data_IF_099980123266
#
_entry.id   IF_099980123266
#
_cell.length_a   1.000
_cell.length_b   1.000
_cell.length_c   1.000
_cell.angle_alpha   90.00
_cell.angle_beta   90.00
_cell.angle_gamma   90.00
#
_symmetry.space_group_name_H-M   'P 1'
#
loop_
_entity.id
_entity.type
_entity.pdbx_description
1 polymer ?
#
# COMPACT_ATOMS: atom_id res chain seq x y z
N UNK A 1 53.97 52.02 43.17
CA UNK A 1 55.02 50.94 43.97
C UNK A 1 54.16 49.56 43.11
N UNK A 2 54.85 48.59 42.57
CA UNK A 2 55.40 48.99 42.17
C UNK A 2 55.56 47.73 40.93
N UNK A 3 56.29 48.39 39.14
CA UNK A 3 55.99 46.84 38.18
C UNK A 3 56.33 45.60 38.36
N UNK A 4 56.23 44.71 37.65
CA UNK A 4 57.14 43.66 36.77
C UNK A 4 56.36 42.72 35.82
N UNK A 5 56.63 42.73 34.98
CA UNK A 5 55.97 41.83 33.91
C UNK A 5 57.48 40.79 33.65
N UNK A 6 56.53 39.62 33.32
CA UNK A 6 57.87 38.32 32.79
C UNK A 6 57.40 37.86 32.06
N UNK A 7 57.79 38.14 30.55
CA UNK A 7 57.73 37.11 29.27
C UNK A 7 58.36 35.70 29.87
N UNK A 8 58.11 34.47 29.08
CA UNK A 8 58.52 33.06 28.89
C UNK A 8 57.89 32.54 27.63
N UNK A 9 57.97 32.88 26.34
CA UNK A 9 59.01 31.75 25.71
C UNK A 9 58.37 30.38 25.23
N UNK A 10 57.29 30.07 24.27
CA UNK A 10 58.32 29.40 22.95
C UNK A 10 58.33 27.66 23.26
N UNK A 11 57.69 27.17 22.85
CA UNK A 11 58.03 25.74 22.76
C UNK A 11 56.59 24.93 21.45
N UNK A 12 56.80 25.43 20.43
CA UNK A 12 55.83 24.69 19.27
C UNK A 12 56.23 23.52 19.14
N UNK A 13 55.78 22.01 19.64
CA UNK A 13 55.80 20.80 19.33
C UNK A 13 54.88 20.48 17.67
N UNK A 14 55.60 20.13 16.79
CA UNK A 14 54.77 19.73 16.01
C UNK A 14 54.62 17.83 15.82
N UNK A 15 53.57 17.55 15.76
CA UNK A 15 53.00 16.03 15.62
C UNK A 15 53.73 15.50 14.60
N UNK A 16 54.52 14.16 14.69
CA UNK A 16 55.12 13.67 13.41
C UNK A 16 53.78 12.80 12.76
N UNK A 17 53.96 13.25 11.51
CA UNK A 17 53.20 12.40 10.41
C UNK A 17 53.62 10.67 10.43
N UNK A 18 52.91 10.04 10.80
CA UNK A 18 53.41 8.63 10.48
C UNK A 18 53.60 8.25 9.03
N UNK A 19 54.45 7.76 8.58
CA UNK A 19 54.97 7.39 7.22
C UNK A 19 54.19 6.53 6.51
N UNK A 20 53.54 6.79 5.19
CA UNK A 20 53.17 5.67 4.44
C UNK A 20 53.75 3.92 4.65
N UNK A 21 53.31 3.05 5.13
CA UNK A 21 53.74 1.77 4.52
C UNK A 21 53.58 1.40 3.65
N UNK A 22 54.88 1.25 2.91
CA UNK A 22 55.01 0.54 0.99
C UNK A 22 54.75 -0.68 1.07
N UNK A 23 53.56 -1.17 0.59
CA UNK A 23 52.95 -2.88 0.66
C UNK A 23 54.19 -3.16 -1.01
N UNK A 24 55.22 -3.99 -0.48
CA UNK A 24 56.67 -4.36 -1.64
C UNK A 24 55.25 -5.53 -2.21
N UNK A 25 55.32 -5.93 -3.40
CA UNK A 25 54.87 -7.10 -4.03
C UNK A 25 55.98 -8.05 -3.91
N UNK A 26 56.10 -9.33 -3.40
CA UNK A 26 56.83 -10.22 -3.73
C UNK A 26 56.19 -10.97 -5.00
N UNK A 27 57.16 -10.95 -6.16
CA UNK A 27 56.84 -12.05 -7.07
C UNK A 27 57.65 -13.25 -6.83
N UNK A 28 57.39 -14.57 -7.00
CA UNK A 28 57.88 -15.77 -7.68
C UNK A 28 59.11 -16.22 -7.70
N UNK A 29 59.24 -17.30 -6.86
CA UNK A 29 59.93 -18.47 -7.76
C UNK A 29 59.90 -19.38 -7.56
N UNK A 30 60.07 -20.74 -8.32
CA UNK A 30 59.03 -21.65 -8.53
C UNK A 30 59.93 -22.98 -7.86
N UNK A 31 58.80 -24.08 -8.72
CA UNK A 31 59.28 -25.77 -8.91
C UNK A 31 59.50 -26.53 -7.68
N UNK A 32 58.23 -27.49 -7.33
CA UNK A 32 58.59 -29.13 -7.88
C UNK A 32 57.15 -29.56 -8.17
N UNK A 33 57.22 -30.56 -9.12
CA UNK A 33 56.54 -31.41 -9.99
C UNK A 33 56.06 -32.76 -8.76
N UNK A 34 54.59 -32.97 -8.50
CA UNK A 34 54.53 -34.41 -8.70
C UNK A 34 53.10 -34.48 -8.58
N UNK A 35 52.11 -34.61 -9.81
CA UNK A 35 51.74 -36.01 -10.24
C UNK A 35 50.42 -36.57 -9.37
N UNK A 36 49.60 -36.35 -11.02
CA UNK A 36 48.10 -37.29 -10.73
C UNK A 36 47.14 -37.53 -9.44
N UNK A 37 46.21 -37.32 -10.09
CA UNK A 37 44.26 -37.83 -9.71
C UNK A 37 43.42 -36.93 -10.08
N UNK A 38 42.74 -37.60 -10.82
CA UNK A 38 41.20 -36.25 -10.99
C UNK A 38 40.43 -36.76 -10.01
N UNK A 39 39.73 -36.17 -9.27
CA UNK A 39 38.64 -36.48 -8.80
C UNK A 39 37.40 -35.35 -8.88
N UNK A 40 36.63 -36.04 -9.75
CA UNK A 40 35.68 -35.23 -10.57
C UNK A 40 34.73 -34.68 -9.01
N UNK A 41 34.16 -33.37 -8.78
CA UNK A 41 33.03 -32.83 -7.99
C UNK A 41 32.60 -31.83 -8.52
N UNK A 42 31.53 -32.00 -9.27
CA UNK A 42 30.22 -30.68 -8.69
C UNK A 42 30.32 -29.65 -9.38
N UNK A 43 29.84 -29.71 -10.68
CA UNK A 43 28.84 -29.02 -11.10
C UNK A 43 27.43 -27.62 -10.10
N UNK A 44 27.95 -26.94 -10.09
CA UNK A 44 26.71 -25.65 -9.57
C UNK A 44 25.60 -26.22 -9.74
N UNK A 45 24.90 -25.66 -9.14
CA UNK A 45 23.37 -25.99 -9.31
C UNK A 45 22.81 -24.60 -10.24
N UNK A 46 21.61 -25.07 -10.96
CA UNK A 46 21.34 -24.29 -11.86
C UNK A 46 20.41 -23.00 -11.47
N UNK A 47 20.44 -22.30 -11.10
CA UNK A 47 19.58 -21.19 -10.56
C UNK A 47 18.17 -21.52 -11.44
N UNK A 48 17.41 -21.98 -10.34
CA UNK A 48 15.74 -22.15 -10.98
C UNK A 48 15.15 -20.57 -11.53
N UNK A 49 15.16 -20.19 -12.52
CA UNK A 49 14.19 -19.22 -13.08
C UNK A 49 13.06 -20.09 -13.35
N UNK A 50 12.26 -20.63 -12.21
CA UNK A 50 10.79 -20.42 -11.97
C UNK A 50 10.44 -19.24 -12.19
N UNK A 51 10.08 -18.89 -13.51
CA UNK A 51 9.26 -17.83 -14.66
C UNK A 51 7.68 -18.61 -14.18
N UNK A 52 7.16 -18.96 -13.53
CA UNK A 52 5.66 -19.19 -13.70
C UNK A 52 5.21 -18.32 -14.06
N UNK A 53 4.40 -18.61 -15.39
CA UNK A 53 3.13 -18.33 -16.06
C UNK A 53 2.05 -18.25 -15.30
N UNK A 54 2.16 -16.81 -14.92
CA UNK A 54 0.51 -16.82 -14.23
C UNK A 54 0.22 -15.73 -15.03
N UNK A 55 -0.46 -15.37 -16.22
CA UNK A 55 -0.81 -14.89 -16.95
C UNK A 55 -1.48 -13.82 -15.89
N UNK A 56 -1.69 -12.87 -15.64
CA UNK A 56 -2.25 -11.27 -15.20
C UNK A 56 -2.77 -10.94 -16.28
N UNK A 57 -3.90 -11.66 -16.62
CA UNK A 57 -4.83 -10.90 -17.48
C UNK A 57 -6.36 -10.22 -17.07
N UNK A 58 -5.40 -9.51 -16.16
CA UNK A 58 -6.59 -8.61 -15.65
C UNK A 58 -6.23 -7.20 -16.29
N UNK A 59 -5.73 -7.17 -16.94
CA UNK A 59 -5.28 -5.51 -17.61
C UNK A 59 -6.01 -5.65 -18.98
N UNK A 60 -6.62 -6.48 -19.37
CA UNK A 60 -7.43 -6.60 -21.16
C UNK A 60 -8.75 -6.20 -20.44
N UNK A 61 -9.23 -4.84 -20.23
CA UNK A 61 -10.16 -4.45 -20.79
C UNK A 61 -10.93 -3.02 -19.46
N UNK A 62 -10.66 -2.14 -20.22
CA UNK A 62 -11.68 -0.72 -19.99
C UNK A 62 -11.27 0.38 -20.88
N UNK A 63 -11.56 0.73 -22.43
CA UNK A 63 -11.17 1.84 -22.71
C UNK A 63 -12.17 2.81 -21.90
N UNK A 64 -11.25 4.24 -22.22
CA UNK A 64 -12.11 5.54 -21.88
C UNK A 64 -13.02 5.86 -22.34
N UNK A 65 -14.17 6.29 -20.88
CA UNK A 65 -15.44 7.28 -21.00
C UNK A 65 -14.97 8.28 -20.17
N UNK A 66 -15.62 9.05 -20.53
CA UNK A 66 -15.05 10.98 -19.93
C UNK A 66 -16.77 11.16 -18.77
N UNK A 67 -16.09 11.66 -17.80
CA UNK A 67 -16.68 11.67 -16.64
C UNK A 67 -17.68 13.32 -16.31
N UNK A 68 -18.71 13.26 -15.70
CA UNK A 68 -19.04 14.67 -15.10
C UNK A 68 -19.33 14.66 -13.73
N UNK A 69 -18.61 15.36 -12.87
CA UNK A 69 -19.39 15.95 -11.69
C UNK A 69 -19.16 15.01 -10.17
N UNK A 70 -18.55 15.74 -9.36
CA UNK A 70 -18.89 16.75 -8.33
C UNK A 70 -19.92 16.37 -7.17
N UNK A 71 -19.31 15.50 -6.22
CA UNK A 71 -20.25 15.34 -5.11
C UNK A 71 -19.75 16.05 -3.59
N UNK A 72 -20.52 16.40 -2.96
CA UNK A 72 -19.48 17.72 -1.52
C UNK A 72 -19.24 16.31 -0.64
N UNK A 73 -18.24 16.52 0.11
CA UNK A 73 -17.24 15.30 0.88
C UNK A 73 -18.59 15.45 2.30
N UNK A 74 -18.68 14.67 3.36
CA UNK A 74 -19.68 14.75 4.50
C UNK A 74 -18.68 15.29 5.50
N UNK A 75 -19.22 16.58 6.38
CA UNK A 75 -18.62 17.32 7.69
C UNK A 75 -19.12 16.31 8.85
N UNK A 76 -17.86 16.18 9.11
CA UNK A 76 -17.59 15.00 10.14
C UNK A 76 -17.38 15.86 11.92
N UNK A 77 -18.71 16.07 12.38
CA UNK A 77 -18.91 16.73 13.67
C UNK A 77 -18.13 15.81 14.88
N UNK A 78 -16.41 16.46 14.76
CA UNK A 78 -15.70 15.89 16.34
C UNK A 78 -16.25 16.78 17.33
N UNK A 79 -17.15 15.57 18.56
CA UNK A 79 -16.75 16.05 19.59
C UNK A 79 -15.77 16.56 20.35
N UNK A 80 -15.59 17.77 21.30
CA UNK A 80 -14.74 18.52 21.57
C UNK A 80 -14.22 16.83 22.76
N UNK A 81 -12.92 16.51 22.45
CA UNK A 81 -11.83 16.27 23.86
C UNK A 81 -10.90 16.83 23.66
N UNK A 82 -10.45 17.76 25.25
CA UNK A 82 -9.25 18.58 25.11
C UNK A 82 -8.09 17.44 25.01
N UNK A 83 -7.36 18.54 24.09
CA UNK A 83 -5.65 17.89 24.29
C UNK A 83 -5.01 17.83 25.16
N UNK A 84 -4.60 16.53 25.36
CA UNK A 84 -3.67 16.49 25.99
C UNK A 84 -2.14 17.10 26.15
N UNK A 85 -1.69 18.07 27.57
CA UNK A 85 -0.41 18.37 26.83
C UNK A 85 0.57 17.44 26.77
N UNK A 86 1.68 17.64 25.76
CA UNK A 86 2.73 16.92 25.11
C UNK A 86 3.22 15.97 26.21
N UNK A 87 3.02 14.62 26.36
CA UNK A 87 4.07 14.05 27.21
C UNK A 87 5.44 14.31 27.61
N UNK A 88 6.39 13.92 27.92
CA UNK A 88 8.01 14.38 28.06
C UNK A 88 7.82 13.36 27.06
N UNK A 89 7.73 12.19 26.24
CA UNK A 89 7.83 11.34 25.46
C UNK A 89 7.95 12.04 24.06
N UNK A 90 7.40 13.33 24.15
CA UNK A 90 6.78 13.95 22.75
C UNK A 90 7.74 14.72 22.77
N UNK A 91 8.38 15.50 23.96
CA UNK A 91 9.89 16.02 23.65
C UNK A 91 11.10 15.49 23.35
N UNK A 92 11.24 14.45 23.84
CA UNK A 92 12.38 13.11 24.00
C UNK A 92 12.52 12.72 22.70
N UNK A 93 11.41 12.83 21.91
CA UNK A 93 10.65 12.14 19.89
C UNK A 93 11.30 13.76 19.73
N UNK A 94 11.19 14.80 20.01
CA UNK A 94 11.59 15.78 18.65
C UNK A 94 13.02 15.92 19.04
N UNK A 95 13.84 15.88 20.09
CA UNK A 95 15.21 15.88 20.24
C UNK A 95 15.53 14.96 19.26
N UNK A 96 15.20 13.52 19.57
CA UNK A 96 16.07 12.36 18.65
C UNK A 96 16.02 12.50 17.32
N UNK A 97 14.59 13.51 17.04
CA UNK A 97 14.43 13.56 15.17
C UNK A 97 15.51 14.56 15.08
N UNK A 98 15.77 15.77 15.47
CA UNK A 98 16.55 16.77 15.49
C UNK A 98 17.93 16.46 15.66
N UNK A 99 18.53 15.13 16.08
CA UNK A 99 19.83 14.50 15.96
C UNK A 99 19.80 13.48 14.32
N UNK A 100 18.85 13.03 14.67
CA UNK A 100 18.91 12.28 13.05
C UNK A 100 19.27 13.17 12.14
N UNK A 101 18.50 14.01 12.08
CA UNK A 101 18.09 15.32 11.05
C UNK A 101 19.52 15.80 11.06
N UNK A 102 20.04 16.15 11.96
CA UNK A 102 21.61 17.06 12.08
C UNK A 102 22.69 16.18 11.43
N UNK A 103 22.62 14.41 11.66
CA UNK A 103 23.36 13.44 11.28
C UNK A 103 22.95 13.26 10.06
N UNK A 104 21.89 13.22 9.35
CA UNK A 104 21.75 13.12 7.85
C UNK A 104 21.96 14.73 7.18
N UNK A 105 22.28 15.08 8.01
CA UNK A 105 22.22 16.54 6.85
C UNK A 105 20.65 16.88 6.65
N UNK A 106 19.90 16.28 6.83
CA UNK A 106 18.30 17.20 6.47
C UNK A 106 18.20 18.63 7.11
N UNK A 107 17.43 19.18 6.41
CA UNK A 107 16.70 20.20 7.05
C UNK A 107 15.75 20.27 7.41
N UNK A 108 15.26 20.61 9.15
CA UNK A 108 14.28 20.38 9.86
C UNK A 108 13.74 22.02 9.35
N UNK A 109 12.69 21.34 9.24
CA UNK A 109 11.62 22.82 9.20
C UNK A 109 11.24 23.02 10.13
N UNK A 110 11.14 23.94 11.44
CA UNK A 110 10.55 24.46 12.50
C UNK A 110 9.45 25.25 12.08
N UNK A 111 8.16 24.83 11.40
CA UNK A 111 6.81 25.60 11.09
C UNK A 111 6.97 27.10 12.43
N UNK A 112 7.54 28.00 11.82
CA UNK A 112 7.28 29.13 12.76
C UNK A 112 5.55 28.88 13.05
N UNK A 113 5.08 29.65 14.42
CA UNK A 113 4.04 29.34 14.79
C UNK A 113 3.21 30.42 14.16
N UNK A 114 2.29 30.38 12.54
CA UNK A 114 1.42 31.48 12.26
C UNK A 114 0.78 31.88 13.32
N UNK A 115 1.03 33.31 13.40
CA UNK A 115 0.57 34.52 14.38
C UNK A 115 -0.52 33.94 15.17
N UNK A 116 -0.65 33.62 16.02
CA UNK A 116 -1.47 33.06 17.20
C UNK A 116 -2.91 34.11 17.44
N UNK A 117 -4.20 33.25 16.71
CA UNK A 117 -5.34 34.20 16.87
C UNK A 117 -5.23 33.95 18.26
N UNK A 118 -5.58 35.32 18.47
CA UNK A 118 -5.65 36.58 20.30
C UNK A 118 -6.65 35.37 21.34
N UNK A 119 -7.61 35.21 20.43
CA UNK A 119 -8.71 34.61 20.99
C UNK A 119 -8.22 32.57 21.84
N UNK A 120 -7.46 32.25 21.55
CA UNK A 120 -7.39 30.99 21.83
C UNK A 120 -5.76 31.04 22.57
N UNK A 121 -5.06 31.89 22.65
CA UNK A 121 -3.90 32.15 23.54
C UNK A 121 -3.65 30.93 24.59
N UNK A 122 -4.34 31.12 25.62
CA UNK A 122 -4.47 30.02 26.86
C UNK A 122 -4.64 28.73 26.15
N UNK A 123 -5.31 27.86 24.89
CA UNK A 123 -4.99 26.29 24.86
C UNK A 123 -3.98 26.09 24.08
N UNK A 124 -3.22 26.83 23.29
CA UNK A 124 -1.99 26.27 22.38
C UNK A 124 -1.18 26.37 22.91
N UNK A 125 -0.84 27.10 24.20
CA UNK A 125 0.51 27.52 25.15
C UNK A 125 1.67 27.04 25.30
N UNK A 126 1.57 24.78 25.35
CA UNK A 126 2.25 23.99 25.38
C UNK A 126 2.51 23.01 23.80
N UNK A 127 1.64 23.04 23.04
CA UNK A 127 1.85 22.50 21.71
C UNK A 127 3.14 22.71 21.33
N UNK A 128 4.12 21.91 21.16
CA UNK A 128 5.22 22.40 20.95
C UNK A 128 5.08 21.72 18.97
N UNK A 129 5.34 22.82 18.42
CA UNK A 129 5.22 22.72 16.43
C UNK A 129 5.61 21.22 16.39
N UNK A 130 5.13 20.68 15.62
CA UNK A 130 5.20 19.46 15.57
C UNK A 130 6.52 19.68 14.30
N UNK A 131 7.46 18.57 14.85
CA UNK A 131 8.66 19.00 13.95
C UNK A 131 8.45 18.40 12.41
N UNK A 132 9.03 18.94 11.41
CA UNK A 132 8.74 18.43 10.13
C UNK A 132 10.19 18.39 9.56
N UNK A 133 10.84 17.06 9.01
CA UNK A 133 11.69 16.42 8.67
C UNK A 133 11.80 16.68 7.22
N UNK A 134 12.34 17.26 6.55
CA UNK A 134 12.53 17.38 4.65
C UNK A 134 12.78 16.32 4.09
N UNK A 135 11.54 16.00 3.60
CA UNK A 135 11.45 14.53 1.96
C UNK A 135 13.26 14.34 1.76
N UNK A 136 13.84 13.13 2.04
CA UNK A 136 14.66 12.51 0.96
C UNK A 136 14.61 12.63 -0.27
N UNK A 137 15.33 13.38 -0.47
CA UNK A 137 15.32 13.56 -2.33
C UNK A 137 14.54 12.79 -3.28
N UNK A 138 15.91 11.38 -3.01
CA UNK A 138 16.07 9.94 -3.88
C UNK A 138 14.38 9.46 -3.81
N UNK A 139 13.83 9.30 -2.11
CA UNK A 139 12.00 8.83 -2.05
C UNK A 139 11.87 9.88 -2.97
N UNK A 140 11.41 11.04 -3.18
CA UNK A 140 10.38 12.14 -3.83
C UNK A 140 10.81 11.59 -4.81
N UNK A 141 11.78 11.32 -5.89
CA UNK A 141 11.94 10.73 -7.27
C UNK A 141 11.23 10.19 -7.70
N UNK A 142 11.12 8.89 -6.98
CA UNK A 142 10.26 7.76 -7.06
C UNK A 142 8.86 8.07 -6.71
N UNK A 143 8.83 8.52 -6.00
CA UNK A 143 7.30 9.13 -5.83
C UNK A 143 6.56 10.13 -6.96
N UNK A 144 7.12 10.57 -7.47
CA UNK A 144 7.28 11.58 -8.51
C UNK A 144 7.22 10.57 -9.84
N UNK A 145 7.80 9.60 -10.26
CA UNK A 145 7.54 8.49 -10.86
C UNK A 145 6.35 7.88 -10.96
N UNK A 146 5.86 7.44 -9.78
CA UNK A 146 4.29 6.79 -9.43
C UNK A 146 3.39 8.06 -10.16
N UNK A 147 3.28 9.52 -9.61
CA UNK A 147 2.76 10.55 -9.87
C UNK A 147 2.37 10.90 -11.48
N UNK A 148 3.43 10.67 -12.18
CA UNK A 148 3.37 10.51 -13.43
C UNK A 148 2.38 10.00 -14.34
N UNK A 149 2.13 8.69 -13.76
CA UNK A 149 1.08 7.85 -14.43
C UNK A 149 0.62 6.76 -13.63
N UNK A 150 -0.25 7.33 -12.57
CA UNK A 150 -0.63 6.88 -11.52
C UNK A 150 -1.63 5.41 -11.79
N UNK A 151 -2.27 5.84 -13.14
CA UNK A 151 -3.47 4.42 -13.66
C UNK A 151 -1.61 3.17 -13.72
N UNK A 152 -1.00 3.62 -14.50
CA UNK A 152 -0.05 2.55 -15.23
C UNK A 152 1.14 2.11 -13.78
N UNK A 153 1.20 2.35 -12.78
CA UNK A 153 1.56 2.44 -11.58
C UNK A 153 1.75 0.74 -11.28
N UNK A 154 3.20 -0.31 -10.80
CA UNK A 154 3.08 -1.60 -10.98
C UNK A 154 2.34 -1.27 -9.37
N UNK A 155 1.81 -2.28 -8.95
CA UNK A 155 1.37 -2.54 -7.55
C UNK A 155 2.11 -2.70 -6.76
N UNK A 156 3.26 -2.99 -6.74
CA UNK A 156 4.81 -3.09 -6.37
C UNK A 156 5.28 -4.64 -7.06
N UNK A 157 6.19 -4.61 -6.97
CA UNK A 157 7.12 -6.28 -7.43
C UNK A 157 6.79 -7.12 -6.83
N UNK A 158 6.44 -8.24 -6.84
CA UNK A 158 6.65 -9.50 -6.92
C UNK A 158 7.85 -9.89 -5.65
N UNK A 159 8.59 -9.25 -6.38
CA UNK A 159 9.76 -9.63 -5.59
C UNK A 159 9.57 -9.24 -4.14
N UNK A 160 9.36 -7.46 -3.70
CA UNK A 160 9.33 -7.14 -2.98
C UNK A 160 8.28 -7.60 -1.94
N UNK A 161 7.39 -7.97 -3.04
CA UNK A 161 6.43 -8.90 -1.93
C UNK A 161 6.40 -9.97 -1.29
N UNK A 162 6.99 -10.61 -1.79
CA UNK A 162 7.66 -11.81 -1.29
C UNK A 162 8.37 -12.30 -0.39
N UNK A 163 9.13 -10.86 0.27
CA UNK A 163 10.41 -10.93 1.42
C UNK A 163 9.59 -10.85 2.66
N UNK A 164 8.07 -10.13 2.72
CA UNK A 164 7.20 -9.98 4.16
C UNK A 164 5.94 -10.96 3.66
N UNK A 165 6.62 -12.17 3.39
CA UNK A 165 5.36 -13.01 3.67
C UNK A 165 5.06 -14.04 4.77
N UNK A 166 3.78 -13.72 5.12
CA UNK A 166 3.12 -13.84 6.29
C UNK A 166 1.67 -14.87 6.01
N UNK A 167 1.20 -15.67 6.69
CA UNK A 167 0.07 -16.76 6.80
C UNK A 167 -0.79 -15.81 6.79
N UNK A 168 -0.85 -14.70 7.05
CA UNK A 168 -2.16 -13.69 7.10
C UNK A 168 -1.94 -12.79 6.00
N UNK A 169 -2.86 -12.93 5.34
CA UNK A 169 -3.28 -11.57 4.33
C UNK A 169 -2.82 -12.27 2.90
N UNK A 170 -1.72 -13.04 2.66
CA UNK A 170 -1.63 -13.32 1.16
C UNK A 170 -2.69 -13.53 0.25
N UNK A 171 -3.56 -13.63 0.80
CA UNK A 171 -4.73 -13.74 -0.40
C UNK A 171 -6.19 -12.68 -0.28
N UNK A 172 -6.32 -11.83 -1.22
CA UNK A 172 -7.50 -11.62 -1.34
C UNK A 172 -9.06 -11.79 -1.07
N UNK A 173 -9.82 -11.78 0.00
CA UNK A 173 -11.10 -12.56 0.06
C UNK A 173 -11.81 -12.50 -1.01
N UNK A 174 -12.47 -13.99 -1.07
CA UNK A 174 -13.60 -13.91 -2.26
C UNK A 174 -14.38 -13.05 -2.01
N UNK A 175 -15.52 -13.35 -2.85
CA UNK A 175 -16.56 -12.52 -2.77
C UNK A 175 -17.26 -13.92 -2.40
N UNK A 176 -17.93 -14.54 -1.20
CA UNK A 176 -18.50 -15.05 -0.62
C UNK A 176 -20.08 -14.56 -0.77
N UNK A 177 -20.64 -15.19 -0.28
CA UNK A 177 -22.49 -15.01 0.24
C UNK A 177 -23.68 -15.15 -0.96
N UNK A 178 -24.94 -15.51 -0.92
CA UNK A 178 -25.92 -15.21 -1.80
C UNK A 178 -25.58 -13.61 -2.45
N UNK A 179 -25.68 -12.67 -2.39
CA UNK A 179 -24.86 -11.60 -2.64
C UNK A 179 -24.30 -11.67 -4.20
N UNK A 180 -23.41 -12.87 -4.35
CA UNK A 180 -22.97 -13.25 -5.51
C UNK A 180 -23.36 -13.86 -6.38
N UNK A 181 -24.50 -14.77 -5.75
CA UNK A 181 -25.17 -15.38 -6.79
C UNK A 181 -26.59 -14.76 -7.44
N UNK A 182 -26.85 -13.79 -6.36
CA UNK A 182 -28.03 -13.06 -7.03
C UNK A 182 -27.71 -12.16 -8.03
N UNK A 183 -26.37 -11.65 -7.79
CA UNK A 183 -25.77 -11.13 -9.27
C UNK A 183 -24.77 -11.50 -10.16
N UNK A 184 -24.92 -13.10 -10.18
CA UNK A 184 -24.46 -13.49 -11.74
C UNK A 184 -25.68 -14.59 -12.38
N UNK A 185 -26.69 -14.68 -11.76
CA UNK A 185 -27.87 -15.10 -12.21
C UNK A 185 -28.88 -14.47 -13.32
N UNK A 186 -28.29 -13.03 -13.71
CA UNK A 186 -28.79 -12.50 -14.72
C UNK A 186 -27.94 -12.64 -16.21
N UNK A 187 -26.55 -13.37 -15.49
CA UNK A 187 -25.80 -13.39 -16.97
C UNK A 187 -25.52 -14.88 -17.59
N UNK A 188 -26.93 -15.40 -18.28
CA UNK A 188 -26.42 -16.75 -18.86
C UNK A 188 -25.23 -17.51 -19.24
N UNK A 189 -24.30 -16.92 -19.11
CA UNK A 189 -23.07 -17.44 -20.12
C UNK A 189 -21.82 -17.02 -19.51
N UNK A 190 -21.81 -16.56 -18.43
CA UNK A 190 -19.97 -16.30 -17.56
C UNK A 190 -20.54 -16.36 -15.95
N UNK A 191 -19.86 -17.39 -15.73
CA UNK A 191 -19.34 -17.47 -13.92
C UNK A 191 -18.44 -15.92 -13.82
N UNK A 192 -18.39 -14.67 -14.21
CA UNK A 192 -17.42 -13.73 -13.95
C UNK A 192 -17.50 -13.64 -12.45
N UNK A 193 -16.33 -13.92 -11.50
CA UNK A 193 -16.21 -13.09 -10.31
C UNK A 193 -16.25 -11.98 -9.89
N UNK A 194 -16.29 -10.87 -11.17
CA UNK A 194 -16.50 -9.21 -10.70
C UNK A 194 -17.74 -9.03 -10.85
N UNK A 195 -18.40 -7.89 -10.32
CA UNK A 195 -19.26 -7.05 -10.65
C UNK A 195 -20.17 -7.27 -11.64
N UNK A 196 -21.58 -7.40 -12.48
CA UNK A 196 -21.89 -7.38 -13.41
C UNK A 196 -22.04 -6.25 -14.06
N UNK A 197 -22.25 -5.39 -13.41
CA UNK A 197 -22.15 -3.50 -13.35
C UNK A 197 -20.21 -3.06 -13.95
N UNK A 198 -20.40 -2.42 -15.31
CA UNK A 198 -19.21 -1.39 -15.06
C UNK A 198 -18.27 -0.64 -14.16
N UNK A 199 -19.28 0.04 -13.46
CA UNK A 199 -19.50 0.92 -12.73
C UNK A 199 -18.45 0.04 -11.10
N UNK A 200 -19.05 -1.11 -10.60
CA UNK A 200 -19.34 -1.84 -9.79
C UNK A 200 -17.51 -3.09 -9.81
N UNK A 201 -17.30 -3.41 -11.68
CA UNK A 201 -16.43 -3.68 -11.83
C UNK A 201 -14.99 -2.96 -11.27
N UNK A 202 -14.66 -1.74 -11.19
CA UNK A 202 -14.11 -0.55 -11.42
C UNK A 202 -14.04 -0.58 -9.66
N UNK A 203 -14.78 -0.47 -9.53
CA UNK A 203 -14.73 0.18 -7.67
C UNK A 203 -14.01 -1.20 -7.50
N UNK A 204 -14.53 -2.32 -7.92
CA UNK A 204 -13.71 -3.75 -7.13
C UNK A 204 -12.47 -4.47 -7.34
N UNK A 205 -12.10 -3.29 -8.65
CA UNK A 205 -10.96 -2.93 -9.13
C UNK A 205 -9.90 -2.39 -8.14
N UNK A 206 -10.51 -1.22 -7.97
CA UNK A 206 -9.94 -0.19 -6.89
C UNK A 206 -10.05 -0.69 -5.63
N UNK A 207 -11.21 -1.04 -5.42
CA UNK A 207 -10.57 -1.97 -3.82
C UNK A 207 -9.76 -3.06 -3.58
N UNK A 208 -9.50 -3.80 -4.56
CA UNK A 208 -8.54 -4.98 -4.91
C UNK A 208 -7.31 -4.21 -4.96
N UNK A 209 -6.91 -3.03 -5.33
CA UNK A 209 -5.49 -2.36 -5.62
C UNK A 209 -5.67 -2.05 -4.38
N UNK A 210 -6.31 -1.32 -3.26
CA UNK A 210 -6.15 -0.74 -1.73
C UNK A 210 -5.68 -1.96 -0.90
N UNK A 211 -6.73 -3.09 -1.68
CA UNK A 211 -6.76 -4.29 -0.75
C UNK A 211 -4.69 -4.99 -0.40
N UNK A 212 -4.60 -4.76 -1.35
CA UNK A 212 -3.42 -5.15 -1.71
C UNK A 212 -2.28 -3.94 -1.46
N UNK A 213 -2.33 -3.07 -1.40
CA UNK A 213 -1.38 -2.29 -0.79
C UNK A 213 -1.27 -2.13 0.81
N UNK A 214 -2.76 -2.04 1.31
CA UNK A 214 -3.07 -2.19 2.86
C UNK A 214 -2.28 -3.44 3.56
N UNK A 215 -2.91 -4.73 3.00
CA UNK A 215 -1.78 -6.07 3.34
C UNK A 215 -0.32 -5.64 3.05
N UNK A 216 0.32 -5.47 2.08
CA UNK A 216 1.52 -5.05 2.21
C UNK A 216 1.94 -4.07 2.99
N UNK A 217 1.27 -3.28 3.32
CA UNK A 217 1.45 -2.12 4.53
C UNK A 217 1.88 -2.85 5.72
N UNK A 218 0.99 -3.75 6.20
CA UNK A 218 0.70 -4.42 7.43
C UNK A 218 1.63 -5.26 7.45
N UNK A 219 2.40 -6.22 6.72
CA UNK A 219 3.17 -7.07 6.58
C UNK A 219 4.40 -6.72 6.55
N UNK A 220 4.74 -5.53 6.11
CA UNK A 220 6.11 -4.41 5.86
C UNK A 220 5.91 -4.24 7.52
N UNK A 221 5.00 -3.51 8.50
CA UNK A 221 4.97 -3.50 9.76
C UNK A 221 5.50 -4.32 10.68
N UNK A 222 4.61 -5.34 10.23
CA UNK A 222 4.89 -6.66 10.78
C UNK A 222 6.59 -6.96 11.26
N UNK A 223 6.96 -6.96 10.08
CA UNK A 223 8.15 -7.22 9.93
C UNK A 223 9.29 -6.17 10.28
N UNK A 224 8.68 -5.10 10.48
CA UNK A 224 9.53 -3.63 10.75
C UNK A 224 9.43 -4.18 12.42
N UNK A 225 8.85 -4.12 13.43
CA UNK A 225 8.24 -4.48 14.72
C UNK A 225 9.26 -6.25 14.68
N UNK A 226 9.22 -6.86 13.99
CA UNK A 226 10.16 -8.44 14.75
C UNK A 226 11.86 -8.01 14.58
N UNK A 227 12.26 -7.35 13.37
CA UNK A 227 13.94 -6.81 13.31
C UNK A 227 14.17 -5.68 14.58
N UNK A 228 13.01 -4.93 14.75
CA UNK A 228 13.38 -3.94 16.12
C UNK A 228 13.29 -4.99 17.59
N UNK A 229 12.06 -5.55 17.44
CA UNK A 229 12.66 -6.64 18.28
C UNK A 229 13.87 -7.57 19.01
N UNK A 230 13.97 -7.91 17.70
CA UNK A 230 15.75 -8.79 17.58
C UNK A 230 17.10 -7.66 17.62
N UNK A 231 16.97 -6.72 17.45
CA UNK A 231 18.23 -5.60 17.43
C UNK A 231 17.65 -4.83 18.80
N UNK A 232 16.65 -4.91 19.37
CA UNK A 232 16.55 -4.72 21.02
C UNK A 232 16.97 -5.57 22.05
N UNK A 233 17.05 -7.11 21.60
CA UNK A 233 17.48 -7.92 22.45
C UNK A 233 18.76 -8.20 21.90
N UNK A 234 19.56 -7.80 21.33
CA UNK A 234 21.33 -7.70 20.65
C UNK A 234 21.61 -6.69 21.67
N UNK A 235 20.99 -5.12 21.59
CA UNK A 235 21.68 -4.27 22.26
C UNK A 235 21.31 -4.70 23.96
N UNK A 236 20.35 -5.41 24.14
CA UNK A 236 20.42 -5.70 25.93
C UNK A 236 21.58 -6.58 26.18
N UNK A 237 21.90 -7.51 25.35
CA UNK A 237 22.80 -8.69 26.03
C UNK A 237 24.55 -7.90 25.41
N UNK A 238 24.66 -6.69 24.78
CA UNK A 238 25.64 -5.94 24.24
C UNK A 238 26.13 -5.16 26.01
N UNK A 239 25.20 -4.98 26.59
CA UNK A 239 24.90 -3.86 27.95
C UNK A 239 26.13 -4.56 29.13
N UNK A 240 26.00 -5.71 29.31
CA UNK A 240 27.39 -6.59 30.47
C UNK A 240 28.95 -5.85 29.78
N UNK A 241 28.67 -5.97 28.56
CA UNK A 241 30.07 -5.76 27.69
C UNK A 241 30.59 -4.54 27.56
N UNK A 242 29.69 -3.88 27.46
CA UNK A 242 29.99 -2.16 27.95
C UNK A 242 30.23 -2.02 29.01
N UNK A 243 29.63 -2.43 30.18
CA UNK A 243 30.58 -2.45 31.76
C UNK A 243 32.14 -2.78 31.46
N UNK A 244 32.31 -3.43 30.91
CA UNK A 244 34.38 -4.14 30.70
C UNK A 244 34.97 -3.09 30.72
N UNK A 245 34.69 -1.32 29.85
CA UNK A 245 35.25 -1.11 29.01
C UNK A 245 36.13 0.00 30.37
N UNK A 246 36.97 0.89 29.74
CA UNK A 246 37.86 1.96 30.41
C UNK A 246 36.72 2.84 31.39
N UNK A 247 36.50 3.59 32.18
CA UNK A 247 35.66 4.66 32.55
C UNK A 247 35.78 6.18 31.82
N UNK A 248 36.77 6.02 31.36
CA UNK A 248 36.58 7.09 30.16
C UNK A 248 35.79 7.34 28.25
N UNK A 249 35.98 5.49 28.17
CA UNK A 249 34.97 5.58 27.08
C UNK A 249 33.63 5.05 27.38
N UNK A 250 33.40 4.43 28.57
CA UNK A 250 32.16 3.70 29.12
C UNK A 250 31.18 4.25 29.50
N UNK A 251 31.28 5.59 29.88
CA UNK A 251 30.35 6.85 29.85
C UNK A 251 29.63 7.31 28.38
N UNK A 252 30.37 7.49 27.10
CA UNK A 252 30.14 7.42 25.87
C UNK A 252 29.84 6.41 25.08
N UNK A 253 30.20 5.40 25.81
CA UNK A 253 28.99 4.17 24.76
C UNK A 253 27.76 3.75 25.50
N UNK A 254 27.68 3.80 26.95
CA UNK A 254 26.29 4.24 27.71
C UNK A 254 25.45 4.88 27.38
N UNK A 255 25.70 6.16 27.39
CA UNK A 255 25.04 7.35 26.48
C UNK A 255 24.65 6.88 24.80
N UNK A 256 25.80 6.31 23.88
CA UNK A 256 25.00 5.77 22.66
C UNK A 256 23.73 4.59 22.80
N UNK A 257 24.18 3.40 23.93
CA UNK A 257 23.14 2.74 23.88
C UNK A 257 22.34 2.77 24.42
N UNK A 258 21.79 3.83 25.29
CA UNK A 258 20.29 4.24 25.64
C UNK A 258 19.91 5.62 24.69
N UNK A 259 20.51 6.08 23.64
CA UNK A 259 20.08 6.84 22.08
C UNK A 259 19.67 5.69 21.32
N UNK A 260 20.93 4.18 21.64
CA UNK A 260 19.88 3.37 20.49
C UNK A 260 18.95 2.73 20.84
N UNK A 261 18.24 2.51 22.22
CA UNK A 261 17.22 1.82 22.71
C UNK A 261 16.06 2.67 22.68
N UNK A 262 16.56 4.27 22.67
CA UNK A 262 15.54 5.45 22.37
C UNK A 262 14.87 5.51 20.70
N UNK A 263 16.11 5.47 19.64
CA UNK A 263 15.10 5.05 18.96
C UNK A 263 14.89 3.87 18.30
N UNK A 264 14.62 2.50 18.88
CA UNK A 264 14.28 1.57 18.66
C UNK A 264 12.53 1.80 18.93
N UNK A 265 12.36 2.28 20.22
CA UNK A 265 11.27 2.52 20.61
C UNK A 265 10.26 3.63 19.63
N UNK A 266 11.09 4.34 19.28
CA UNK A 266 10.63 5.34 18.32
C UNK A 266 9.99 4.34 16.84
N UNK A 267 11.07 3.64 16.62
CA UNK A 267 10.63 2.96 15.49
C UNK A 267 9.90 1.85 15.38
N UNK A 268 9.63 1.34 16.45
CA UNK A 268 8.10 0.20 16.91
C UNK A 268 7.24 1.60 17.19
N UNK A 269 7.23 2.82 17.32
CA UNK A 269 6.29 3.39 17.15
C UNK A 269 5.61 4.18 16.03
N UNK A 270 6.52 4.23 15.08
CA UNK A 270 6.21 4.51 13.95
C UNK A 270 5.87 2.98 13.09
N UNK A 271 6.68 1.67 13.21
CA UNK A 271 5.48 0.70 12.55
C UNK A 271 4.34 0.29 13.36
N UNK A 272 4.14 0.74 14.52
CA UNK A 272 2.86 0.41 15.05
C UNK A 272 1.92 1.67 14.47
N UNK A 273 2.01 2.64 14.04
CA UNK A 273 1.33 3.66 13.47
C UNK A 273 0.95 3.09 11.90
N UNK A 274 1.95 2.59 11.00
CA UNK A 274 2.29 2.16 10.36
C UNK A 274 0.73 1.08 9.86
N UNK A 275 0.58 0.08 10.94
CA UNK A 275 0.16 -1.16 11.05
C UNK A 275 -1.50 -0.34 11.13
N UNK A 276 -1.90 0.49 11.84
CA UNK A 276 -2.97 1.38 11.79
C UNK A 276 -3.93 1.91 11.20
N UNK A 277 -2.61 2.45 10.40
CA UNK A 277 -3.45 3.19 9.16
C UNK A 277 -3.37 2.32 8.22
N UNK A 278 -2.90 1.09 7.53
CA UNK A 278 -2.94 0.33 6.47
C UNK A 278 -4.33 -0.77 7.39
N UNK A 279 -4.34 -1.14 8.64
CA UNK A 279 -5.48 -1.36 8.78
C UNK A 279 -6.87 -0.65 8.47
N UNK A 280 -7.04 1.06 8.54
CA UNK A 280 -7.62 1.92 7.92
C UNK A 280 -8.38 1.87 6.54
N UNK A 281 -7.09 0.99 5.86
CA UNK A 281 -7.23 1.56 4.47
C UNK A 281 -7.71 -0.20 3.99
N UNK A 282 -7.36 -1.19 4.66
CA UNK A 282 -7.93 -2.30 4.36
C UNK A 282 -9.28 -2.34 4.44
N UNK A 283 -9.92 -1.85 5.66
CA UNK A 283 -11.25 -1.37 5.95
C UNK A 283 -12.23 -0.76 4.66
N UNK A 284 -11.12 -0.11 3.85
CA UNK A 284 -11.38 1.34 2.81
C UNK A 284 -11.59 0.34 2.06
N UNK A 285 -10.88 -0.62 1.57
CA UNK A 285 -10.78 -1.76 0.83
C UNK A 285 -11.73 -2.69 0.53
N UNK A 286 -12.03 -3.30 2.20
CA UNK A 286 -13.19 -4.35 1.94
C UNK A 286 -14.50 -3.43 1.50
N UNK A 287 -14.65 -2.23 2.31
CA UNK A 287 -16.14 -1.39 2.07
C UNK A 287 -16.08 -1.00 0.46
N UNK A 288 -15.37 -0.83 -0.08
CA UNK A 288 -15.01 -0.60 -1.88
C UNK A 288 -15.43 -1.76 -2.15
N UNK A 289 -15.05 -2.86 -2.26
CA UNK A 289 -15.50 -3.99 -2.70
C UNK A 289 -16.43 -4.77 -2.58
N UNK A 290 -17.61 -4.80 -0.91
CA UNK A 290 -18.47 -4.83 -0.66
C UNK A 290 -19.57 -3.93 -1.26
N UNK A 291 -19.55 -2.67 -1.45
CA UNK A 291 -20.37 -2.01 -2.33
C UNK A 291 -20.36 -2.03 -3.33
N UNK A 292 -19.22 -2.01 -4.38
CA UNK A 292 -19.18 -2.73 -5.79
C UNK A 292 -19.70 -3.61 -5.81
N UNK A 293 -19.78 -4.51 -5.18
CA UNK A 293 -21.09 -5.95 -5.33
C UNK A 293 -22.46 -5.49 -5.10
N UNK A 294 -22.75 -5.07 -4.16
CA UNK A 294 -24.54 -4.32 -3.76
C UNK A 294 -25.08 -4.03 -4.29
N UNK A 295 -23.67 -2.72 -5.17
CA UNK A 295 -24.85 -1.85 -6.06
C UNK A 295 -25.44 -2.46 -7.03
N UNK A 296 -25.10 -3.57 -7.46
CA UNK A 296 -25.44 -4.46 -8.79
C UNK A 296 -26.92 -5.38 -8.32
N UNK A 297 -27.56 -5.54 -6.69
CA UNK A 297 -28.65 -5.93 -6.15
C UNK A 297 -30.15 -5.29 -5.83
N UNK A 298 -30.88 -5.70 -5.90
CA UNK A 298 -32.09 -4.79 -5.25
C UNK A 298 -32.38 -4.78 -3.89
N UNK A 299 -31.45 -4.75 -3.44
CA UNK A 299 -31.47 -4.77 -1.96
C UNK A 299 -32.16 -3.41 -1.65
N UNK A 300 -32.83 -2.75 -0.62
CA UNK A 300 -32.37 -1.57 0.16
C UNK A 300 -31.66 -1.17 0.56
N UNK A 301 -31.51 -0.09 0.55
CA UNK A 301 -30.89 0.87 0.72
C UNK A 301 -29.97 0.63 2.17
N UNK A 302 -31.03 0.61 3.40
CA UNK A 302 -30.51 0.50 4.74
C UNK A 302 -30.33 -0.75 5.21
N UNK A 303 -30.71 -1.93 4.07
CA UNK A 303 -30.10 -3.17 4.43
C UNK A 303 -28.79 -3.22 3.72
N UNK A 304 -28.40 -2.48 2.81
CA UNK A 304 -27.33 -2.49 2.03
C UNK A 304 -25.90 -2.09 2.26
N UNK A 305 -26.41 -0.74 3.55
CA UNK A 305 -25.56 -0.16 4.74
C UNK A 305 -25.53 -1.00 5.58
N UNK A 306 -26.17 -1.72 6.11
CA UNK A 306 -25.43 -2.51 7.31
C UNK A 306 -25.60 -3.83 6.80
N UNK A 307 -24.98 -4.16 5.57
CA UNK A 307 -24.18 -5.27 5.10
C UNK A 307 -22.81 -4.66 4.93
N UNK A 308 -22.60 -3.51 4.56
CA UNK A 308 -21.47 -2.68 3.94
C UNK A 308 -20.56 -2.69 5.41
N UNK A 309 -21.62 -2.47 6.11
CA UNK A 309 -20.50 -2.28 7.77
C UNK A 309 -20.43 -3.44 9.08
N UNK A 310 -21.02 -4.47 8.18
CA UNK A 310 -21.04 -5.77 8.62
C UNK A 310 -19.28 -5.92 8.91
N UNK A 311 -19.11 -6.83 10.03
CA UNK A 311 -17.66 -6.77 10.40
C UNK A 311 -16.69 -7.69 9.27
N UNK A 312 -15.46 -7.90 8.95
CA UNK A 312 -14.58 -8.75 8.50
C UNK A 312 -14.37 -9.86 9.24
N UNK A 313 -15.18 -10.85 8.99
CA UNK A 313 -14.27 -12.81 9.37
C UNK A 313 -13.63 -13.29 8.90
N UNK A 314 -12.44 -12.80 9.67
CA UNK A 314 -11.02 -13.13 9.34
C UNK A 314 -10.28 -13.58 8.05
N UNK A 315 -10.68 -13.11 7.16
CA UNK A 315 -10.25 -13.70 5.54
C UNK A 315 -10.89 -14.53 4.40
N UNK A 316 -12.09 -15.22 5.36
CA UNK A 316 -12.95 -16.08 5.14
C UNK A 316 -13.72 -15.71 3.76
N UNK A 317 -14.17 -14.11 3.17
CA UNK A 317 -14.34 -14.37 2.62
C UNK A 317 -14.45 -12.52 2.41
N UNK A 318 -15.34 -12.12 1.45
CA UNK A 318 -15.94 -10.62 1.48
C UNK A 318 -16.89 -10.53 2.24
N UNK A 319 -17.91 -10.87 2.73
CA UNK A 319 -18.87 -10.49 3.24
C UNK A 319 -18.77 -11.61 4.61
N UNK A 320 -19.68 -10.97 5.52
CA UNK A 320 -19.73 -11.88 6.98
C UNK A 320 -20.77 -12.88 6.46
N UNK A 321 -20.14 -13.78 7.38
CA UNK A 321 -21.27 -15.05 7.68
C UNK A 321 -22.99 -15.14 8.05
N UNK A 322 -22.99 -14.42 8.81
CA UNK A 322 -23.92 -12.96 8.84
C UNK A 322 -25.20 -12.43 7.93
N UNK A 323 -24.15 -12.12 6.85
CA UNK A 323 -24.76 -11.45 5.90
C UNK A 323 -26.23 -12.20 5.04
N UNK A 324 -26.21 -13.60 4.43
CA UNK A 324 -27.09 -14.50 4.22
C UNK A 324 -28.45 -14.33 5.22
N UNK A 325 -27.85 -14.98 6.56
CA UNK A 325 -29.16 -14.70 7.30
C UNK A 325 -30.02 -13.43 6.96
N UNK A 326 -29.57 -12.38 7.38
CA UNK A 326 -29.54 -10.68 7.14
C UNK A 326 -30.33 -10.79 5.87
N UNK A 327 -29.85 -11.50 4.89
CA UNK A 327 -30.82 -11.39 3.27
C UNK A 327 -32.10 -12.21 3.05
N UNK A 328 -31.61 -13.75 4.07
CA UNK A 328 -33.24 -14.53 3.69
C UNK A 328 -34.24 -13.86 4.37
N UNK A 329 -33.83 -12.94 5.81
CA UNK A 329 -34.95 -12.16 6.76
C UNK A 329 -35.63 -11.22 6.13
N UNK A 330 -34.70 -10.18 5.31
CA UNK A 330 -35.34 -9.28 4.02
C UNK A 330 -36.07 -9.89 2.81
N UNK A 331 -35.64 -11.17 2.84
CA UNK A 331 -36.76 -12.06 1.76
C UNK A 331 -37.74 -12.23 2.41
N UNK A 332 -37.86 -13.19 3.63
CA UNK A 332 -38.86 -13.17 4.23
C UNK A 332 -39.88 -12.42 4.59
N UNK A 333 -39.28 -11.10 4.74
CA UNK A 333 -39.79 -9.64 5.31
C UNK A 333 -40.87 -9.66 4.05
N UNK A 334 -40.34 -9.25 3.12
CA UNK A 334 -40.76 -8.82 2.03
C UNK A 334 -41.60 -9.57 1.24
N UNK A 335 -41.82 -10.93 1.52
CA UNK A 335 -42.76 -11.42 1.33
C UNK A 335 -44.07 -11.60 2.07
N UNK A 336 -43.83 -11.68 3.54
CA UNK A 336 -44.98 -11.68 4.51
C UNK A 336 -45.55 -10.23 4.46
N UNK A 337 -44.80 -9.12 4.16
CA UNK A 337 -45.62 -7.83 3.32
C UNK A 337 -46.23 -7.93 2.31
N UNK A 338 -45.85 -8.53 1.30
CA UNK A 338 -46.58 -8.77 0.15
C UNK A 338 -47.81 -10.00 0.55
N UNK A 339 -47.99 -10.66 1.39
CA UNK A 339 -49.12 -11.66 1.90
C UNK A 339 -50.04 -10.44 2.61
N UNK A 340 -49.29 -9.66 3.62
CA UNK A 340 -50.69 -8.95 4.44
C UNK A 340 -51.16 -7.38 3.59
N UNK A 341 -50.66 -6.80 2.61
CA UNK A 341 -51.21 -6.13 1.98
C UNK A 341 -52.09 -7.04 0.58
N UNK A 342 -53.13 -7.00 1.07
CA UNK A 342 -54.57 -7.57 0.43
C UNK A 342 -54.13 -6.81 -0.47
N UNK A 343 -54.47 -7.56 -1.90
CA UNK A 343 -54.24 -7.09 -3.56
C UNK A 343 -55.74 -6.04 -3.18
N UNK A 344 -55.48 -4.68 -2.92
CA UNK A 344 -56.13 -3.85 -3.00
C UNK A 344 -56.24 -3.77 -4.94
N UNK A 345 -57.44 -3.92 -5.06
CA UNK A 345 -57.78 -3.83 -6.63
C UNK A 345 -57.74 -2.87 -7.25
N UNK A 346 -56.15 -2.26 -7.89
CA UNK A 346 -55.87 -0.70 -8.18
C UNK A 346 -56.30 -0.77 -9.40
N UNK A 347 -57.38 -0.19 -9.42
CA UNK A 347 -58.33 0.69 -10.24
C UNK A 347 -56.88 1.28 -11.05
N UNK A 348 -55.86 1.08 -11.42
CA UNK A 348 -54.11 2.15 -11.56
C UNK A 348 -54.42 1.09 -13.18
N UNK A 349 -54.92 0.50 -13.54
CA UNK A 349 -54.80 -0.12 -14.56
C UNK A 349 -55.59 0.48 -15.58
N UNK A 350 -56.43 1.78 -15.27
CA UNK A 350 -56.92 2.60 -15.98
C UNK A 350 -56.25 3.56 -16.22
N UNK A 351 -55.26 4.04 -15.81
CA UNK A 351 -54.95 5.61 -15.62
C UNK A 351 -53.23 5.06 -16.60
N UNK A 352 -52.55 3.87 -16.57
CA UNK A 352 -51.70 3.78 -17.10
C UNK A 352 -51.71 3.46 -18.78
N UNK A 353 -52.65 3.38 -18.80
CA UNK A 353 -53.60 3.13 -20.40
C UNK A 353 -53.21 4.83 -21.14
N UNK A 354 -53.76 6.09 -19.87
CA UNK A 354 -54.21 7.20 -20.41
C UNK A 354 -52.68 7.82 -20.93
N UNK A 355 -51.37 7.64 -19.85
CA UNK A 355 -50.46 8.23 -20.28
C UNK A 355 -49.68 7.72 -21.66
N UNK A 356 -49.57 6.62 -21.69
CA UNK A 356 -48.94 5.80 -23.23
C UNK A 356 -49.64 6.49 -24.41
N UNK A 357 -51.46 7.21 -24.21
CA UNK A 357 -52.05 7.78 -25.64
C UNK A 357 -51.60 9.61 -25.57
N UNK A 358 -50.94 10.36 -24.47
CA UNK A 358 -51.03 11.69 -24.53
C UNK A 358 -49.38 11.54 -25.01
N UNK A 359 -48.28 10.88 -25.25
CA UNK A 359 -47.18 10.64 -25.36
C UNK A 359 -47.55 10.54 -27.43
N UNK A 360 -48.09 10.02 -28.19
CA UNK A 360 -48.48 9.70 -29.48
C UNK A 360 -48.87 10.75 -29.80
N UNK A 361 -49.63 11.71 -29.23
CA UNK A 361 -49.99 13.61 -29.87
C UNK A 361 -48.84 14.44 -29.85
N UNK A 362 -47.70 14.10 -28.97
CA UNK A 362 -46.80 14.99 -28.98
C UNK A 362 -46.40 15.39 -30.70
N UNK A 363 -46.03 16.17 -31.44
CA UNK A 363 -45.41 16.67 -32.90
C UNK A 363 -44.06 15.88 -32.47
N UNK A 364 -43.53 15.16 -33.50
CA UNK A 364 -42.18 15.08 -33.56
C UNK A 364 -41.51 16.14 -33.50
N UNK A 365 -40.40 16.04 -32.81
CA UNK A 365 -39.30 17.42 -32.93
C UNK A 365 -38.87 17.24 -34.18
N UNK A 366 -39.15 18.62 -34.58
CA UNK A 366 -39.13 18.83 -35.74
C UNK A 366 -37.02 19.12 -35.94
N UNK A 367 -36.84 17.88 -37.08
CA UNK A 367 -35.49 17.70 -37.07
C UNK A 367 -34.73 18.95 -37.56
N UNK A 368 -33.72 19.78 -36.54
CA UNK A 368 -33.22 21.08 -37.35
C UNK A 368 -31.70 19.98 -37.74
N UNK A 369 -32.40 20.32 -39.38
CA UNK A 369 -30.78 20.30 -40.11
C UNK A 369 -30.16 21.12 -39.96
N UNK A 370 -28.86 20.56 -39.30
CA UNK A 370 -27.77 21.03 -38.54
C UNK A 370 -26.46 19.88 -39.99
N UNK A 371 -26.73 19.99 -40.78
CA UNK A 371 -25.85 19.81 -41.86
C UNK A 371 -25.00 21.11 -42.40
N UNK A 372 -24.19 21.57 -41.76
CA UNK A 372 -23.19 22.54 -42.04
C UNK A 372 -22.44 22.72 -41.12
N UNK A 373 -21.23 21.55 -40.80
CA UNK A 373 -20.11 21.90 -40.56
C UNK A 373 -19.34 20.52 -40.73
N UNK A 374 -19.10 20.29 -41.73
CA UNK A 374 -18.40 19.34 -42.30
C UNK A 374 -16.81 19.81 -43.33
N UNK A 375 -16.13 20.73 -42.53
CA UNK A 375 -14.66 20.69 -43.48
C UNK A 375 -13.82 20.87 -42.17
N UNK A 376 -12.60 20.02 -42.57
CA UNK A 376 -11.35 19.87 -42.05
C UNK A 376 -10.96 19.37 -40.85
N UNK A 377 -10.91 18.35 -40.80
CA UNK A 377 -9.72 17.88 -39.98
C UNK A 377 -9.12 16.66 -39.80
N UNK A 378 -8.00 16.71 -40.97
CA UNK A 378 -7.50 15.31 -41.15
C UNK A 378 -6.58 14.53 -40.50
N UNK A 379 -7.20 12.85 -40.51
CA UNK A 379 -6.64 12.26 -39.68
C UNK A 379 -5.07 11.92 -39.58
N UNK A 380 -4.11 12.25 -38.99
CA UNK A 380 -2.51 11.84 -38.97
C UNK A 380 -2.49 10.10 -38.73
N UNK A 381 -2.29 9.47 -39.61
CA UNK A 381 -2.22 7.71 -39.61
C UNK A 381 -0.85 8.14 -39.02
N UNK A 382 -0.39 7.22 -37.65
CA UNK A 382 0.21 7.15 -37.26
C UNK A 382 0.58 5.51 -37.53
N UNK A 383 1.24 4.99 -38.84
CA UNK A 383 1.80 4.23 -38.96
C UNK A 383 2.85 3.45 -38.41
N UNK A 384 3.21 2.74 -37.22
CA UNK A 384 4.19 2.29 -36.16
C UNK A 384 4.18 1.38 -36.59
N UNK A 385 5.66 1.25 -37.24
CA UNK A 385 6.44 -0.54 -37.45
C UNK A 385 5.86 -1.25 -36.75
N UNK A 386 5.22 -2.59 -37.03
CA UNK A 386 5.91 -3.95 -36.47
C UNK A 386 6.90 -4.34 -37.44
N UNK A 387 8.09 -4.24 -37.08
CA UNK A 387 9.50 -5.06 -37.29
C UNK A 387 10.27 -5.63 -35.94
N UNK A 388 9.56 -6.74 -35.68
CA UNK A 388 10.66 -7.88 -34.65
C UNK A 388 9.90 -8.87 -34.75
N UNK A 389 10.93 -9.68 -35.05
CA UNK A 389 11.53 -11.10 -35.31
C UNK A 389 10.52 -12.27 -35.66
N UNK A 390 10.10 -12.37 -37.01
CA UNK A 390 10.47 -14.04 -36.85
C UNK A 390 11.34 -14.74 -36.31
N UNK A 391 11.06 -15.90 -34.94
CA UNK A 391 12.26 -16.61 -35.04
C UNK A 391 11.24 -17.80 -35.41
N UNK A 392 11.39 -19.39 -36.11
CA UNK A 392 11.53 -20.23 -36.48
C UNK A 392 10.59 -20.79 -35.42
N UNK A 393 9.28 -21.99 -36.09
CA UNK A 393 8.94 -22.92 -35.74
C UNK A 393 9.58 -23.76 -35.66
N UNK A 394 9.67 -24.49 -34.32
CA UNK A 394 9.98 -25.64 -34.03
C UNK A 394 8.91 -26.70 -33.61
N UNK A 395 9.41 -27.89 -34.01
CA UNK A 395 8.08 -28.72 -34.07
C UNK A 395 7.85 -29.84 -33.06
N UNK A 396 6.60 -29.96 -32.34
CA UNK A 396 6.47 -30.69 -31.28
C UNK A 396 7.16 -32.03 -30.82
N UNK A 397 8.39 -32.15 -29.46
CA UNK A 397 8.78 -33.40 -29.32
C UNK A 397 7.30 -34.77 -28.34
N UNK A 398 7.24 -35.41 -28.49
CA UNK A 398 6.84 -36.28 -28.53
C UNK A 398 7.94 -36.46 -27.29
N UNK A 399 6.94 -36.91 -26.22
CA UNK A 399 7.55 -37.57 -24.79
C UNK A 399 6.95 -38.89 -25.03
N UNK A 400 7.83 -39.62 -25.08
CA UNK A 400 7.71 -41.34 -25.14
C UNK A 400 7.28 -41.73 -23.54
N UNK A 401 6.50 -42.19 -22.66
CA UNK A 401 6.47 -42.62 -21.34
C UNK A 401 6.92 -44.17 -21.52
N UNK A 402 8.37 -44.04 -21.10
CA UNK A 402 8.69 -45.02 -21.16
C UNK A 402 8.48 -45.95 -19.21
N UNK A 403 7.25 -46.73 -19.17
CA UNK A 403 6.83 -47.76 -17.73
C UNK A 403 8.46 -48.43 -18.07
N UNK A 404 8.70 -48.36 -16.15
CA UNK A 404 9.90 -49.38 -16.08
C UNK A 404 8.98 -49.56 -14.57
N UNK A 405 8.07 -50.96 -14.65
CA UNK A 405 8.06 -51.63 -13.38
C UNK A 405 9.42 -52.29 -12.98
N UNK A 406 9.33 -53.03 -11.30
CA UNK A 406 10.03 -54.08 -11.04
C UNK A 406 11.39 -53.87 -10.02
N UNK A 407 10.88 -54.18 -9.06
CA UNK A 407 12.25 -54.88 -7.62
C UNK A 407 12.57 -53.64 -7.04
#
# INVERSE_FOLDING_TARGET
MGLSATSTSQGTARPRRPAPILLQPSASQPLHQHQESPTSMDELPPELSDEGDYEDDADSYCSEASSPHNLPAPKIDMLGSQPPSPSEDMKLYSQTIHKIASVMELQVQQDQTADSCKFFGHLNRHQTAPLRLAFIPSLLDRIKEAWNKPSSAPLMSRRVDNMYQTTFLDKHPLPNSLVVDATQNRSKGRSALTPSNKEGCKLDIIGHRHYSLASFSLRSANYLCAMEAYSRHILLEAAPVLDSFPDGQKAKLIALHEELLSLIDYETLAARNMAAAAAKQLSTAIYLRRHAWLRTTNIPDDARNRIEDSPFDDGEGLFATTTDESLDTLVKMRKTAKSISYPTTSSQGQYRHQQQNWQKQAPPPQRRDSDRFRQGYQPYSYRQNNQCQQRHSQPPRRYDRKTKQNL
#
